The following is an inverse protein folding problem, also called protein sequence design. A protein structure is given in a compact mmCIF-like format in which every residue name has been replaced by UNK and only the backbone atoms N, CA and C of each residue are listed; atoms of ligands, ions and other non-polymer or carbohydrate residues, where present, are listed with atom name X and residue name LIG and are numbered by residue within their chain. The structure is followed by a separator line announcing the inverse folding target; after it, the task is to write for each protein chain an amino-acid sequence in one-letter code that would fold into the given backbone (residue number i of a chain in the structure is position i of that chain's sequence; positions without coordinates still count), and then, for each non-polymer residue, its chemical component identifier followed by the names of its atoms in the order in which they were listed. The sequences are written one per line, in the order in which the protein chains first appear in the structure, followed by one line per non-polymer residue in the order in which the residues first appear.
data_IF_316907565644
#
_entry.id   IF_316907565644
#
_cell.length_a   1.000
_cell.length_b   1.000
_cell.length_c   1.000
_cell.angle_alpha   90.00
_cell.angle_beta   90.00
_cell.angle_gamma   90.00
#
_symmetry.space_group_name_H-M   'P 1'
#
loop_
_entity.id
_entity.type
_entity.pdbx_description
1 polymer ?
#
# COMPACT_ATOMS: atom_id res chain seq x y z
N UNK A 1 -6.92 -21.06 7.85
CA UNK A 1 -7.55 -20.88 9.05
C UNK A 1 -8.89 -19.28 8.33
N UNK A 2 -9.89 -19.82 7.84
CA UNK A 2 -10.65 -19.08 7.72
C UNK A 2 -10.90 -17.36 8.02
N UNK A 3 -10.97 -17.76 9.59
CA UNK A 3 -11.39 -16.54 10.16
C UNK A 3 -10.30 -15.42 10.14
N UNK A 4 -9.21 -15.69 9.98
CA UNK A 4 -8.13 -14.62 9.92
C UNK A 4 -8.28 -14.16 8.23
N UNK A 5 -8.32 -14.72 7.51
CA UNK A 5 -8.45 -13.87 6.10
C UNK A 5 -10.11 -13.31 6.19
N UNK A 6 -10.94 -13.70 6.67
CA UNK A 6 -12.20 -12.99 6.97
C UNK A 6 -12.48 -11.66 7.88
N UNK A 7 -11.27 -11.50 8.52
CA UNK A 7 -10.66 -10.44 9.40
C UNK A 7 -10.23 -9.77 8.67
N UNK A 8 -8.91 -10.21 7.93
CA UNK A 8 -7.94 -9.30 7.01
C UNK A 8 -9.24 -8.23 6.09
N UNK A 9 -9.53 -9.50 5.27
CA UNK A 9 -10.75 -8.48 4.00
C UNK A 9 -11.86 -7.37 4.94
N UNK A 10 -12.47 -7.97 6.28
CA UNK A 10 -13.01 -6.86 7.23
C UNK A 10 -11.96 -5.75 7.27
N UNK A 11 -10.63 -5.48 7.80
CA UNK A 11 -10.14 -4.30 7.86
C UNK A 11 -10.04 -4.01 6.64
N UNK A 12 -9.54 -4.57 5.87
CA UNK A 12 -9.09 -3.72 4.49
C UNK A 12 -10.62 -2.95 3.61
N UNK A 13 -11.21 -3.59 3.85
CA UNK A 13 -12.92 -3.21 3.66
C UNK A 13 -13.13 -1.97 3.96
N UNK A 14 -13.01 -1.95 5.11
CA UNK A 14 -13.15 -1.19 6.51
C UNK A 14 -12.65 0.71 6.35
N UNK A 15 -11.18 -0.01 5.89
CA UNK A 15 -10.40 1.02 5.69
C UNK A 15 -10.43 2.31 4.88
N UNK A 16 -10.44 3.88 5.28
CA UNK A 16 -10.31 4.52 4.13
C UNK A 16 -9.47 5.03 3.00
N UNK A 17 -9.73 5.71 2.20
CA UNK A 17 -9.15 5.05 1.30
C UNK A 17 -7.91 6.13 1.05
N UNK A 18 -7.45 6.83 2.21
CA UNK A 18 -6.13 7.49 2.52
C UNK A 18 -5.52 6.32 2.72
N UNK A 19 -5.90 4.70 3.21
CA UNK A 19 -4.93 3.94 4.31
C UNK A 19 -4.54 4.58 5.44
N UNK A 20 -5.81 4.93 6.50
CA UNK A 20 -5.65 5.90 7.27
C UNK A 20 -4.53 6.82 7.91
N UNK A 21 -3.90 7.38 6.89
CA UNK A 21 -2.57 8.11 6.36
C UNK A 21 -2.83 9.57 7.63
N UNK A 22 -1.98 9.80 8.40
CA UNK A 22 -1.50 10.69 9.15
C UNK A 22 -0.63 11.97 8.82
N UNK A 23 -1.16 13.43 9.28
CA UNK A 23 -0.07 14.13 8.78
C UNK A 23 0.94 14.09 9.49
N UNK A 24 1.79 14.16 9.18
CA UNK A 24 3.18 14.62 9.45
C UNK A 24 3.78 15.65 10.10
N UNK A 25 3.65 16.80 9.28
CA UNK A 25 3.77 17.80 9.18
C UNK A 25 3.67 18.91 10.71
N UNK A 26 4.44 19.98 11.31
CA UNK A 26 4.39 20.36 11.81
C UNK A 26 3.41 21.63 11.62
N UNK A 27 2.41 21.66 12.83
CA UNK A 27 1.47 22.88 12.24
C UNK A 27 2.02 24.20 11.91
N UNK A 28 2.98 24.80 11.70
CA UNK A 28 3.61 25.72 11.36
C UNK A 28 4.00 25.49 10.11
N UNK A 29 4.26 24.34 9.15
CA UNK A 29 4.86 24.52 7.82
C UNK A 29 3.61 24.34 7.08
N UNK A 30 3.50 25.47 6.11
CA UNK A 30 2.33 25.05 4.91
C UNK A 30 2.61 24.25 3.92
N UNK A 31 4.11 23.88 3.58
CA UNK A 31 4.10 22.82 2.65
C UNK A 31 5.33 22.00 3.40
N UNK A 32 4.89 20.86 3.18
CA UNK A 32 6.14 19.41 3.38
C UNK A 32 6.55 18.91 2.24
N UNK A 33 7.74 18.68 1.97
CA UNK A 33 8.50 17.98 0.71
C UNK A 33 8.61 16.34 1.36
N UNK A 34 8.16 15.94 0.92
CA UNK A 34 7.92 14.23 1.99
C UNK A 34 9.47 13.25 0.74
N UNK A 35 9.94 12.28 1.59
CA UNK A 35 10.82 11.58 0.55
C UNK A 35 9.80 9.99 0.99
N UNK A 36 9.41 9.41 -0.36
CA UNK A 36 8.29 8.65 -0.29
C UNK A 36 10.08 7.52 -1.19
N UNK A 37 9.33 6.50 0.08
CA UNK A 37 10.07 4.54 -0.69
C UNK A 37 9.27 3.81 -1.32
N UNK A 38 8.90 3.32 -2.23
CA UNK A 38 8.55 1.83 -3.14
C UNK A 38 9.43 0.87 -2.64
N UNK A 39 7.96 -0.25 -2.32
CA UNK A 39 8.61 -0.94 -2.02
C UNK A 39 8.00 -2.08 -2.46
N UNK A 40 8.57 -3.58 -3.07
CA UNK A 40 7.79 -4.49 -3.82
C UNK A 40 8.28 -5.92 -3.44
N UNK A 41 7.26 -6.94 -3.32
CA UNK A 41 7.36 -7.85 -2.33
C UNK A 41 6.47 -8.89 -3.73
N UNK A 42 7.30 -9.69 -4.13
CA UNK A 42 6.68 -11.41 -5.37
C UNK A 42 6.21 -12.21 -4.14
N UNK A 43 5.38 -12.57 -4.06
CA UNK A 43 4.60 -14.10 -3.59
C UNK A 43 4.29 -15.08 -4.33
N UNK A 44 3.55 -16.27 -4.26
CA UNK A 44 2.46 -16.90 -4.59
C UNK A 44 1.32 -17.24 -3.83
N UNK A 45 0.20 -16.80 -4.59
CA UNK A 45 -0.83 -16.96 -3.48
C UNK A 45 -2.08 -18.02 -4.02
N UNK A 46 -2.04 -19.01 -2.62
CA UNK A 46 -2.93 -20.50 -2.80
C UNK A 46 -2.19 -21.40 -3.71
N UNK A 47 -1.68 -21.13 -5.08
CA UNK A 47 -1.10 -22.15 -6.08
C UNK A 47 -0.33 -21.11 -6.72
N UNK A 48 1.31 -21.79 -7.53
CA UNK A 48 2.00 -21.69 -8.16
C UNK A 48 1.90 -20.88 -9.41
N UNK A 49 0.11 -20.97 -9.90
CA UNK A 49 0.11 -20.33 -11.27
C UNK A 49 -0.76 -18.95 -10.98
N UNK A 50 -0.39 -18.37 -9.29
CA UNK A 50 -1.21 -17.06 -9.20
C UNK A 50 -0.12 -16.48 -8.83
N UNK A 51 1.27 -16.26 -9.04
CA UNK A 51 1.85 -14.93 -8.93
C UNK A 51 1.15 -13.28 -8.48
N UNK A 52 1.56 -12.73 -7.49
CA UNK A 52 1.37 -12.29 -7.29
C UNK A 52 1.95 -10.97 -6.34
N UNK A 53 2.20 -9.64 -7.32
CA UNK A 53 3.24 -8.38 -6.46
C UNK A 53 2.45 -7.60 -5.60
N UNK A 54 2.76 -7.48 -4.56
CA UNK A 54 2.49 -6.16 -3.62
C UNK A 54 3.70 -4.99 -3.98
N UNK A 55 3.02 -3.92 -4.14
CA UNK A 55 3.42 -2.62 -4.66
C UNK A 55 3.18 -2.20 -2.92
N UNK A 56 4.01 -0.99 -2.19
CA UNK A 56 3.81 -0.49 -1.69
C UNK A 56 4.42 0.95 -2.00
N UNK A 57 4.00 2.39 -1.20
CA UNK A 57 4.75 3.81 -1.31
C UNK A 57 4.83 3.38 0.42
N UNK A 58 5.85 4.24 1.00
CA UNK A 58 5.96 4.23 2.40
C UNK A 58 6.32 5.73 2.69
N UNK A 59 5.84 6.07 3.20
CA UNK A 59 6.60 7.75 4.02
C UNK A 59 7.94 6.95 4.33
N UNK A 60 8.99 7.21 4.02
CA UNK A 60 10.44 7.33 4.98
C UNK A 60 10.74 7.45 6.30
N UNK A 61 10.12 7.95 6.93
CA UNK A 61 10.32 8.70 8.42
C UNK A 61 9.40 8.05 9.03
N UNK A 62 8.19 7.84 8.56
CA UNK A 62 7.04 7.88 9.35
C UNK A 62 6.92 5.96 9.22
N UNK A 63 6.91 5.44 8.18
CA UNK A 63 6.98 3.83 7.66
C UNK A 63 5.14 3.77 7.61
N UNK A 64 4.51 5.20 7.78
CA UNK A 64 3.06 4.62 6.81
C UNK A 64 2.85 4.57 5.48
N UNK A 65 2.23 3.49 5.18
CA UNK A 65 1.50 3.14 3.68
C UNK A 65 0.94 4.10 3.13
N UNK A 66 1.42 4.56 2.12
CA UNK A 66 0.70 5.95 1.31
C UNK A 66 -0.31 5.32 0.17
N UNK A 67 0.41 4.47 -0.30
CA UNK A 67 -0.68 3.66 -1.43
C UNK A 67 -0.07 2.17 -1.70
N UNK A 68 -0.74 1.23 -1.75
CA UNK A 68 -0.61 -0.15 -2.07
C UNK A 68 -1.38 -0.45 -3.27
N UNK A 69 -0.95 -0.90 -3.88
CA UNK A 69 -1.23 -2.43 -5.04
C UNK A 69 -1.36 -3.46 -5.24
N UNK A 70 -2.00 -4.43 -5.64
CA UNK A 70 -1.59 -5.77 -5.53
C UNK A 70 -2.47 -6.07 -6.63
N UNK A 71 -1.21 -7.02 -7.57
CA UNK A 71 -1.31 -7.30 -9.11
C UNK A 71 -0.03 -7.95 -9.96
N UNK A 72 -0.25 -8.43 -10.73
CA UNK A 72 0.83 -8.67 -11.48
C UNK A 72 1.97 -7.79 -11.68
N UNK A 73 3.19 -7.85 -11.90
CA UNK A 73 4.38 -7.03 -12.30
C UNK A 73 4.82 -7.09 -13.60
N UNK A 74 3.30 -5.90 -13.62
CA UNK A 74 3.22 -5.18 -15.14
C UNK A 74 3.22 -3.59 -14.66
N UNK A 75 3.89 -2.47 -15.71
CA UNK A 75 3.66 -1.16 -15.80
C UNK A 75 2.21 -0.93 -15.54
N UNK A 76 1.09 -0.81 -15.96
CA UNK A 76 -0.76 -0.82 -15.72
C UNK A 76 -0.14 -1.24 -14.32
N UNK A 77 -0.52 -2.00 -13.51
CA UNK A 77 -0.63 -2.17 -12.27
C UNK A 77 0.16 -1.39 -12.09
N UNK A 78 1.75 -1.40 -11.95
CA UNK A 78 2.31 0.06 -11.26
C UNK A 78 2.20 1.47 -11.27
N UNK A 79 1.07 1.68 -12.50
CA UNK A 79 0.74 2.99 -12.83
C UNK A 79 -0.57 3.19 -11.62
N UNK A 80 -1.27 2.17 -11.70
CA UNK A 80 -1.92 2.17 -10.32
C UNK A 80 -1.82 3.03 -8.78
N UNK A 81 -0.31 2.80 -8.57
CA UNK A 81 0.08 2.90 -7.14
C UNK A 81 0.19 4.47 -7.30
N UNK A 82 0.62 5.15 -8.38
CA UNK A 82 0.95 6.58 -8.64
C UNK A 82 -0.31 7.19 -9.19
N UNK A 83 -1.13 6.86 -9.90
CA UNK A 83 -2.65 7.44 -10.36
C UNK A 83 -3.51 7.76 -9.21
N UNK A 84 -3.13 8.46 -8.19
CA UNK A 84 -3.83 8.91 -7.34
C UNK A 84 -3.60 10.03 -6.71
#
# INVERSE_FOLDING_TARGET
MPWLLDFINFIINDLSEDLNAQITCHEQDELEVTKLEGNERWRFVGNKKNDQWLWLNLHKKSRQVLAMQVGPRDKKTAELLFAK
#
